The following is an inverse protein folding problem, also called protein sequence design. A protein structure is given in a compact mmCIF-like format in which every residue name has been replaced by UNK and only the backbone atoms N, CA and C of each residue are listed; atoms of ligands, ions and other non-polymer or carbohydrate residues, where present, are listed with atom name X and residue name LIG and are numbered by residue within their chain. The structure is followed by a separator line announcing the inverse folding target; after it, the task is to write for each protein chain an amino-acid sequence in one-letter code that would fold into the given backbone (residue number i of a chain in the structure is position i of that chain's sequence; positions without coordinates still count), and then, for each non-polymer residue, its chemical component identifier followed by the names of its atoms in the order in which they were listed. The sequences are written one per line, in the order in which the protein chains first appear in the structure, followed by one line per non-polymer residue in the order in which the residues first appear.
data_IF_674491603918
#
_entry.id   IF_674491603918
#
_cell.length_a   1.000
_cell.length_b   1.000
_cell.length_c   1.000
_cell.angle_alpha   90.00
_cell.angle_beta   90.00
_cell.angle_gamma   90.00
#
_symmetry.space_group_name_H-M   'P 1'
#
loop_
_entity.id
_entity.type
_entity.pdbx_description
1 polymer ?
#
# COMPACT_ATOMS: atom_id res chain seq x y z
N UNK A 1 17.29 7.07 1.93
CA UNK A 1 16.90 5.60 1.93
C UNK A 1 18.22 5.10 3.47
N UNK A 2 17.33 4.64 4.57
CA UNK A 2 18.43 4.07 5.88
C UNK A 2 18.23 2.87 5.21
N UNK A 3 19.07 2.58 4.76
CA UNK A 3 18.64 0.50 4.22
C UNK A 3 18.53 -0.01 5.76
N UNK A 4 17.34 -0.84 5.48
CA UNK A 4 17.10 -1.39 6.45
C UNK A 4 18.57 -2.70 6.83
N UNK A 5 18.65 -3.50 7.19
CA UNK A 5 19.35 -4.43 7.44
C UNK A 5 19.62 -5.44 6.18
N UNK A 6 20.59 -5.94 5.35
CA UNK A 6 20.09 -6.86 4.19
C UNK A 6 19.52 -8.17 4.59
N UNK A 7 18.16 -8.76 4.41
CA UNK A 7 17.50 -9.76 4.56
C UNK A 7 18.57 -11.16 4.19
N UNK A 8 18.74 -12.39 4.85
CA UNK A 8 19.21 -13.18 4.35
C UNK A 8 18.61 -14.10 3.43
N UNK A 9 19.32 -14.58 1.69
CA UNK A 9 18.63 -15.27 1.28
C UNK A 9 17.99 -16.16 1.67
N UNK A 10 16.50 -16.51 0.93
CA UNK A 10 15.84 -17.11 1.45
C UNK A 10 15.14 -18.60 0.15
N UNK A 11 15.24 -19.55 0.34
CA UNK A 11 15.07 -20.34 -0.64
C UNK A 11 13.35 -20.66 -1.06
N UNK A 12 12.88 -20.47 -2.21
CA UNK A 12 11.49 -20.51 -2.41
C UNK A 12 10.77 -21.94 -2.12
N UNK A 13 11.77 -23.18 -2.41
CA UNK A 13 11.35 -24.46 -2.16
C UNK A 13 11.13 -24.48 -0.23
N UNK A 14 11.21 -23.22 0.31
CA UNK A 14 11.17 -23.40 2.11
C UNK A 14 9.56 -22.69 2.21
N UNK A 15 8.91 -22.05 1.08
CA UNK A 15 7.79 -21.26 1.13
C UNK A 15 6.60 -22.69 1.93
N UNK A 16 5.62 -22.26 2.66
CA UNK A 16 4.86 -23.17 2.68
C UNK A 16 3.53 -22.41 2.15
N UNK A 17 2.82 -22.77 2.38
CA UNK A 17 1.20 -22.65 2.17
C UNK A 17 0.04 -21.55 3.05
N UNK A 18 0.03 -20.40 3.40
CA UNK A 18 -0.52 -19.30 4.23
C UNK A 18 0.96 -18.56 4.44
N UNK A 19 1.87 -18.70 3.79
CA UNK A 19 3.21 -17.97 3.75
C UNK A 19 3.34 -16.62 3.27
N UNK A 20 3.35 -15.38 3.32
CA UNK A 20 3.02 -13.80 3.08
C UNK A 20 4.29 -13.18 2.25
N UNK A 21 4.03 -12.60 0.93
CA UNK A 21 5.15 -12.02 0.87
C UNK A 21 5.23 -10.64 0.33
N UNK A 22 5.88 -9.83 0.79
CA UNK A 22 5.84 -8.51 1.06
C UNK A 22 6.48 -8.00 0.31
N UNK A 23 6.19 -7.02 -0.52
CA UNK A 23 6.40 -7.12 -2.15
C UNK A 23 7.03 -5.04 -2.66
N UNK A 24 7.67 -4.86 -3.11
CA UNK A 24 7.95 -3.36 -3.73
C UNK A 24 8.38 -3.40 -5.15
N UNK A 25 6.76 -2.55 -5.87
CA UNK A 25 6.79 -2.75 -7.37
C UNK A 25 7.68 -1.68 -7.67
N UNK A 26 7.97 -1.89 -9.63
CA UNK A 26 8.83 -0.96 -9.96
C UNK A 26 7.69 0.69 -10.18
N UNK A 27 6.87 0.22 -10.21
CA UNK A 27 5.72 1.57 -10.85
C UNK A 27 6.29 2.60 -10.08
N UNK A 28 5.94 4.15 -10.42
CA UNK A 28 5.52 5.17 -9.76
C UNK A 28 4.69 5.12 -8.71
N UNK A 29 3.14 4.81 -9.05
CA UNK A 29 2.55 4.02 -8.04
C UNK A 29 3.02 3.17 -7.20
N UNK A 30 3.47 2.65 -7.03
CA UNK A 30 3.96 1.48 -6.49
C UNK A 30 4.56 2.47 -4.91
N UNK A 31 5.84 3.23 -5.69
CA UNK A 31 6.75 3.87 -5.03
C UNK A 31 5.76 5.00 -4.08
N UNK A 32 4.11 5.32 -4.51
CA UNK A 32 3.55 6.27 -3.70
C UNK A 32 2.76 5.55 -2.45
N UNK A 33 2.78 4.32 -2.96
CA UNK A 33 1.90 3.70 -1.74
C UNK A 33 2.64 3.22 -0.63
N UNK A 34 4.36 3.05 -1.10
CA UNK A 34 5.06 2.72 -0.20
C UNK A 34 5.35 3.80 0.19
N UNK A 35 5.32 5.00 -0.10
CA UNK A 35 5.98 6.16 0.75
C UNK A 35 4.55 7.22 1.49
N UNK A 36 3.26 6.47 1.32
CA UNK A 36 2.21 6.65 1.84
C UNK A 36 1.76 6.04 3.09
N UNK A 37 2.28 4.71 2.91
CA UNK A 37 2.28 3.49 3.97
C UNK A 37 3.73 3.71 5.18
N UNK A 38 4.54 4.84 4.61
CA UNK A 38 5.94 4.72 5.85
C UNK A 38 6.59 3.53 5.16
N UNK A 39 6.25 2.42 4.18
CA UNK A 39 6.52 1.18 3.85
C UNK A 39 8.29 1.06 2.43
N UNK A 40 8.64 -0.18 2.90
CA UNK A 40 9.62 -0.18 1.80
C UNK A 40 8.44 -1.37 0.97
N UNK A 41 7.42 -1.65 1.31
CA UNK A 41 6.41 -2.59 0.60
C UNK A 41 5.43 -1.82 0.05
N UNK A 42 4.93 -2.00 -1.40
CA UNK A 42 3.97 -1.57 -2.19
C UNK A 42 2.22 -2.38 -2.32
N UNK A 43 3.05 -3.94 -2.05
CA UNK A 43 1.83 -4.84 -2.55
C UNK A 43 2.55 -6.13 -1.33
N UNK A 44 1.32 -6.61 -1.64
CA UNK A 44 1.50 -8.39 -0.43
C UNK A 44 0.26 -9.24 -1.17
N UNK A 45 1.17 -10.87 -1.15
CA UNK A 45 0.47 -11.77 -1.58
C UNK A 45 0.76 -12.56 -0.29
N UNK A 46 -0.31 -13.71 -0.69
CA UNK A 46 -0.18 -15.27 -0.03
C UNK A 46 0.20 -16.20 -0.84
N UNK A 47 1.30 -17.10 -0.42
CA UNK A 47 1.30 -18.22 -0.80
C UNK A 47 0.35 -19.41 -1.00
N UNK A 48 0.04 -19.37 -1.89
CA UNK A 48 -1.13 -20.93 -2.03
C UNK A 48 -0.26 -22.32 -2.37
N UNK A 49 -1.32 -23.49 -2.85
CA UNK A 49 -0.93 -24.52 -3.00
C UNK A 49 -0.04 -24.54 -4.68
N UNK A 50 0.12 -25.74 -4.88
CA UNK A 50 1.01 -25.65 -6.30
C UNK A 50 1.95 -24.66 -7.14
N UNK A 51 2.74 -24.43 -5.88
CA UNK A 51 3.40 -23.15 -5.98
C UNK A 51 2.96 -21.75 -6.61
N UNK A 52 1.61 -21.80 -6.86
CA UNK A 52 0.59 -20.34 -6.95
C UNK A 52 0.95 -19.27 -5.73
N UNK A 53 0.40 -17.85 -5.67
CA UNK A 53 0.38 -17.12 -5.23
C UNK A 53 -1.31 -16.18 -5.13
N UNK A 54 -1.88 -15.97 -4.23
CA UNK A 54 -2.74 -15.49 -4.05
C UNK A 54 -3.10 -13.84 -4.12
N UNK A 55 -3.01 -13.34 -4.55
CA UNK A 55 -2.96 -11.21 -4.41
C UNK A 55 -4.25 -10.95 -5.24
N UNK A 56 -4.53 -9.49 -4.56
CA UNK A 56 -5.49 -8.53 -5.31
C UNK A 56 -4.65 -8.02 -6.28
N UNK A 57 -4.42 -7.80 -7.77
CA UNK A 57 -3.89 -6.98 -8.65
C UNK A 57 -5.51 -6.29 -9.09
N UNK A 58 -4.89 -5.35 -10.73
CA UNK A 58 -6.10 -4.87 -11.39
C UNK A 58 -7.11 -5.33 -11.87
N UNK A 59 -6.89 -6.92 -12.42
CA UNK A 59 -7.21 -7.76 -12.77
C UNK A 59 -9.00 -8.30 -11.88
N UNK A 60 -8.37 -7.95 -10.27
CA UNK A 60 -8.95 -8.45 -8.81
C UNK A 60 -8.04 -9.57 -8.51
N UNK A 61 -8.61 -10.16 -7.61
CA UNK A 61 -8.08 -11.06 -6.63
C UNK A 61 -7.67 -12.24 -7.71
N UNK A 62 -6.64 -12.86 -7.60
CA UNK A 62 -6.27 -14.02 -8.56
C UNK A 62 -5.08 -14.71 -7.99
N UNK A 63 -4.70 -15.90 -8.91
CA UNK A 63 -3.79 -16.85 -8.64
C UNK A 63 -2.66 -16.27 -9.49
N UNK A 64 -0.90 -16.37 -9.13
CA UNK A 64 -0.43 -15.81 -9.70
C UNK A 64 1.11 -17.07 -10.17
N UNK A 65 1.33 -17.61 -10.47
CA UNK A 65 2.91 -18.18 -10.26
C UNK A 65 4.35 -17.86 -9.65
N UNK A 66 4.34 -18.41 -8.72
CA UNK A 66 5.39 -17.86 -7.77
C UNK A 66 6.54 -17.61 -8.50
N UNK A 67 6.66 -18.98 -9.46
CA UNK A 67 8.16 -18.66 -10.39
C UNK A 67 8.07 -17.69 -10.99
N UNK A 68 7.07 -17.48 -11.74
CA UNK A 68 6.97 -16.34 -12.84
C UNK A 68 7.24 -14.53 -12.26
N UNK A 69 6.15 -15.12 -10.49
CA UNK A 69 7.03 -13.27 -9.82
C UNK A 69 8.29 -13.61 -9.81
N UNK A 70 8.60 -14.78 -9.58
CA UNK A 70 10.35 -14.78 -8.68
C UNK A 70 11.58 -14.44 -9.87
N UNK A 71 11.10 -14.35 -10.93
CA UNK A 71 11.77 -13.66 -12.40
C UNK A 71 11.30 -12.66 -12.84
N UNK A 72 9.92 -12.06 -12.49
CA UNK A 72 9.81 -10.74 -12.77
C UNK A 72 10.94 -9.84 -11.82
N UNK A 73 11.71 -9.59 -12.54
CA UNK A 73 12.62 -7.88 -11.97
C UNK A 73 12.75 -6.56 -12.76
N UNK A 74 11.74 -6.99 -13.83
CA UNK A 74 11.30 -5.87 -14.10
C UNK A 74 10.36 -5.07 -13.67
N UNK A 75 8.87 -5.71 -12.91
CA UNK A 75 8.17 -5.02 -12.42
C UNK A 75 8.22 -5.33 -10.93
N UNK A 76 9.33 -5.95 -10.08
CA UNK A 76 9.62 -5.83 -8.29
C UNK A 76 11.01 -5.82 -8.83
N UNK A 77 11.33 -4.71 -7.24
CA UNK A 77 12.36 -4.91 -7.22
C UNK A 77 12.91 -5.92 -5.96
N UNK A 78 12.21 -6.01 -4.88
CA UNK A 78 12.10 -6.54 -3.40
C UNK A 78 10.92 -7.39 -3.70
N UNK A 79 11.28 -8.46 -2.99
CA UNK A 79 9.87 -9.58 -2.65
C UNK A 79 10.52 -10.34 -0.99
N UNK A 80 10.35 -10.19 0.17
CA UNK A 80 10.42 -10.70 1.46
C UNK A 80 9.31 -11.87 1.45
N UNK A 81 9.94 -12.81 2.39
CA UNK A 81 8.87 -13.76 2.65
C UNK A 81 8.46 -13.37 4.22
N UNK A 82 7.43 -13.95 4.78
CA UNK A 82 6.65 -13.92 6.17
C UNK A 82 6.27 -15.07 6.23
N UNK A 83 6.66 -15.69 7.70
CA UNK A 83 5.44 -16.67 8.21
C UNK A 83 4.55 -16.46 9.29
N UNK A 84 3.24 -16.23 8.83
CA UNK A 84 2.19 -16.17 10.01
C UNK A 84 2.55 -17.27 11.41
N UNK A 85 2.14 -16.64 12.30
CA UNK A 85 1.95 -17.30 13.86
C UNK A 85 0.31 -16.76 13.96
N UNK A 86 -0.26 -18.07 14.86
CA UNK A 86 -1.28 -17.66 15.07
C UNK A 86 -1.50 -16.47 16.32
N UNK A 87 -2.29 -15.75 17.07
CA UNK A 87 -2.40 -14.60 18.13
C UNK A 87 -1.11 -15.00 19.40
N UNK A 88 -1.49 -16.20 19.60
CA UNK A 88 -0.51 -16.73 20.60
C UNK A 88 0.92 -17.24 20.37
N UNK A 89 1.50 -16.90 19.01
CA UNK A 89 2.77 -16.53 19.03
C UNK A 89 3.52 -18.22 18.32
N UNK A 90 2.08 -19.39 18.16
CA UNK A 90 2.40 -20.12 17.66
C UNK A 90 2.60 -20.69 16.43
N UNK A 91 3.25 -21.13 15.87
CA UNK A 91 3.57 -21.87 14.42
C UNK A 91 1.87 -22.50 14.27
N UNK A 92 2.00 -22.18 12.52
CA UNK A 92 0.41 -23.02 12.30
C UNK A 92 1.03 -24.12 12.18
N UNK A 93 -0.47 -25.00 12.53
CA UNK A 93 -0.54 -26.32 11.54
C UNK A 93 -1.42 -26.48 10.19
N UNK A 94 -0.84 -28.01 9.87
CA UNK A 94 -1.60 -28.50 8.78
C UNK A 94 -3.19 -27.63 8.23
N UNK A 95 -4.13 -27.75 9.33
CA UNK A 95 -5.41 -27.49 9.30
C UNK A 95 -5.28 -26.07 9.32
N UNK A 96 -4.59 -25.23 10.04
CA UNK A 96 -4.37 -23.85 9.76
C UNK A 96 -4.39 -23.30 8.50
N UNK A 97 -3.29 -23.89 7.81
CA UNK A 97 -2.90 -23.32 6.26
C UNK A 97 -3.93 -23.71 6.09
N UNK A 98 -4.79 -24.80 5.72
CA UNK A 98 -5.61 -25.23 5.10
C UNK A 98 -6.97 -24.42 4.82
N UNK A 99 -7.32 -23.92 6.50
CA UNK A 99 -8.10 -23.23 6.54
C UNK A 99 -8.10 -21.44 6.24
N UNK A 100 -6.87 -20.81 6.06
CA UNK A 100 -6.32 -19.78 5.60
C UNK A 100 -6.15 -20.27 3.60
N UNK A 101 -6.04 -21.02 3.81
CA UNK A 101 -5.89 -21.05 1.80
C UNK A 101 -7.03 -21.10 1.38
N UNK A 102 -8.19 -22.00 2.14
CA UNK A 102 -9.38 -22.28 1.68
C UNK A 102 -10.34 -20.42 1.73
N UNK A 103 -9.98 -20.18 2.66
CA UNK A 103 -10.32 -18.64 3.08
C UNK A 103 -9.82 -17.63 1.71
N UNK A 104 -8.28 -17.44 1.39
CA UNK A 104 -8.11 -17.04 0.44
C UNK A 104 -8.33 -17.30 -0.65
N UNK A 105 -8.78 -18.40 -1.54
CA UNK A 105 -9.52 -19.16 -2.42
C UNK A 105 -11.10 -18.57 -2.50
N UNK A 106 -11.70 -17.82 -1.33
CA UNK A 106 -12.72 -17.77 -0.93
C UNK A 106 -13.22 -16.34 -2.01
N UNK A 107 -12.11 -15.89 -1.89
CA UNK A 107 -11.75 -14.47 -2.25
C UNK A 107 -11.81 -14.68 -3.49
N UNK A 108 -11.21 -15.27 -4.28
CA UNK A 108 -10.90 -15.38 -5.86
C UNK A 108 -11.96 -14.49 -6.28
N UNK A 109 -11.38 -13.79 -7.65
CA UNK A 109 -12.33 -12.94 -8.65
C UNK A 109 -13.50 -11.46 -7.66
N UNK A 110 -12.79 -11.12 -6.83
CA UNK A 110 -13.51 -9.91 -5.80
C UNK A 110 -12.66 -9.47 -7.00
N UNK A 111 -13.05 -7.98 -7.16
CA UNK A 111 -12.61 -7.33 -7.99
C UNK A 111 -11.83 -6.65 -7.11
N UNK A 112 -10.75 -6.07 -8.06
CA UNK A 112 -9.79 -4.84 -7.58
C UNK A 112 -10.28 -3.69 -7.45
N UNK A 113 -10.27 -2.44 -6.18
CA UNK A 113 -11.13 -1.60 -6.48
C UNK A 113 -10.65 -0.67 -7.73
N UNK A 114 -11.50 -0.44 -8.94
CA UNK A 114 -10.79 0.12 -10.00
C UNK A 114 -9.96 1.43 -10.06
N UNK A 115 -10.32 2.13 -8.86
CA UNK A 115 -10.21 3.23 -7.81
C UNK A 115 -8.49 2.87 -7.21
N UNK A 116 -7.59 2.23 -7.72
CA UNK A 116 -6.01 2.37 -6.94
C UNK A 116 -5.82 3.71 -6.24
N UNK A 117 -6.42 4.68 -6.89
CA UNK A 117 -6.22 6.08 -6.11
C UNK A 117 -6.69 6.18 -5.21
N UNK A 118 -8.29 5.75 -5.01
CA UNK A 118 -8.77 5.84 -3.48
C UNK A 118 -8.07 4.62 -2.76
N UNK A 119 -7.54 3.93 -3.13
CA UNK A 119 -6.46 3.22 -1.97
C UNK A 119 -5.49 4.18 -0.89
N UNK A 120 -4.83 4.95 -2.50
CA UNK A 120 -4.05 6.17 -2.33
C UNK A 120 -4.33 6.62 -1.32
N UNK A 121 -5.83 7.75 -1.59
CA UNK A 121 -5.85 8.72 -0.44
C UNK A 121 -6.44 8.34 0.30
N UNK A 122 -7.00 6.94 0.83
CA UNK A 122 -7.29 6.24 2.32
C UNK A 122 -5.66 7.06 2.87
N UNK A 123 -5.06 6.06 2.37
CA UNK A 123 -3.35 6.65 2.74
C UNK A 123 -3.09 7.54 3.37
N UNK A 124 -3.56 8.73 2.59
CA UNK A 124 -2.74 10.09 2.79
C UNK A 124 -3.85 10.24 3.92
N UNK A 125 -5.00 10.07 3.72
CA UNK A 125 -6.01 10.99 4.58
C UNK A 125 -5.53 10.15 6.13
N UNK A 126 -4.74 9.01 6.55
CA UNK A 126 -5.01 8.12 7.53
C UNK A 126 -3.50 9.08 7.84
N UNK A 127 -2.29 9.04 7.18
CA UNK A 127 -1.04 9.04 7.73
C UNK A 127 -0.79 10.55 7.37
N UNK A 128 -1.59 11.47 6.98
CA UNK A 128 -1.39 13.14 7.01
C UNK A 128 0.06 12.96 5.96
N UNK A 129 0.43 12.51 4.72
CA UNK A 129 1.02 12.82 4.17
C UNK A 129 0.88 13.70 2.84
N UNK A 130 1.63 14.58 2.47
CA UNK A 130 1.18 15.49 1.82
C UNK A 130 2.30 16.31 0.54
N UNK A 131 2.03 15.95 -0.58
CA UNK A 131 3.58 16.48 -1.55
C UNK A 131 3.38 17.72 -2.04
N UNK A 132 4.43 18.09 -2.26
CA UNK A 132 4.85 19.52 -2.46
C UNK A 132 4.62 19.70 -4.04
N UNK A 133 5.20 18.58 -4.85
CA UNK A 133 4.68 18.39 -6.10
C UNK A 133 3.44 18.91 -6.84
N UNK A 134 3.29 19.99 -6.68
CA UNK A 134 1.65 20.30 -7.69
C UNK A 134 1.15 18.91 -8.64
N UNK A 135 1.81 18.03 -9.46
CA UNK A 135 0.70 17.21 -10.26
C UNK A 135 1.03 16.38 -8.83
N UNK A 136 1.63 15.65 -8.03
CA UNK A 136 1.00 15.04 -7.01
C UNK A 136 -0.14 15.58 -6.14
N UNK A 137 0.11 16.67 -5.96
CA UNK A 137 -1.07 17.37 -5.34
C UNK A 137 -2.63 17.06 -5.91
N UNK A 138 -2.81 17.26 -7.33
CA UNK A 138 -3.81 17.07 -8.06
C UNK A 138 -3.95 15.14 -8.01
N UNK A 139 -2.88 14.43 -8.16
CA UNK A 139 -3.09 12.74 -7.89
C UNK A 139 -3.84 12.66 -6.84
N UNK A 140 -3.23 13.10 -5.92
CA UNK A 140 -3.54 13.04 -4.10
C UNK A 140 -4.93 13.74 -4.03
N UNK A 141 -4.93 14.57 -4.63
CA UNK A 141 -7.10 15.34 -4.99
C UNK A 141 -7.38 14.61 -5.05
N UNK A 142 -7.43 13.92 -6.26
CA UNK A 142 -8.10 13.02 -7.20
C UNK A 142 -8.31 11.62 -6.89
N UNK A 143 -7.72 10.85 -5.63
CA UNK A 143 -7.27 10.20 -4.72
C UNK A 143 -8.35 10.24 -3.71
N UNK A 144 -8.51 11.45 -2.96
CA UNK A 144 -9.37 11.61 -2.50
C UNK A 144 -10.56 12.48 -2.37
N UNK A 145 -11.21 12.53 -3.75
CA UNK A 145 -12.57 12.82 -4.64
C UNK A 145 -13.07 11.38 -4.78
N UNK A 146 -12.50 10.71 -5.05
CA UNK A 146 -12.39 8.79 -5.18
C UNK A 146 -13.47 7.82 -4.05
N UNK A 147 -13.40 9.06 -2.85
CA UNK A 147 -13.78 7.93 -1.37
C UNK A 147 -15.06 8.11 -0.70
N UNK A 148 -14.67 6.70 -0.16
CA UNK A 148 -15.54 6.33 0.80
C UNK A 148 -17.02 5.63 0.21
N UNK A 149 -17.72 3.83 -0.20
CA UNK A 149 -18.37 3.24 0.71
C UNK A 149 -17.71 2.07 0.91
N UNK A 150 -17.64 1.62 2.62
CA UNK A 150 -16.97 0.29 3.04
C UNK A 150 -17.57 -0.69 2.12
N UNK A 151 -17.05 -1.81 1.67
CA UNK A 151 -18.20 -2.35 0.30
C UNK A 151 -16.97 -3.37 0.58
N UNK A 152 -17.00 -4.32 0.82
CA UNK A 152 -16.52 -5.87 0.94
C UNK A 152 -16.68 -6.01 -0.87
N UNK A 153 -16.93 -6.08 -1.83
CA UNK A 153 -17.38 -5.94 -2.93
C UNK A 153 -16.20 -5.83 -3.69
N UNK A 154 -14.88 -4.98 -3.17
CA UNK A 154 -13.74 -4.25 -3.64
C UNK A 154 -12.51 -4.69 -2.86
N UNK A 155 -11.68 -5.49 -3.49
CA UNK A 155 -10.45 -5.84 -2.53
C UNK A 155 -9.04 -5.16 -2.46
N UNK A 156 -7.69 -5.05 -1.78
CA UNK A 156 -6.58 -4.64 -2.43
C UNK A 156 -5.51 -5.78 -1.57
N UNK A 157 -4.80 -5.86 -2.22
CA UNK A 157 -3.52 -6.77 -1.87
C UNK A 157 -3.40 -6.88 -0.57
N UNK A 158 -2.81 -6.35 0.68
CA UNK A 158 -2.50 -6.48 2.45
C UNK A 158 -4.01 -6.72 2.35
N UNK A 159 -5.24 -6.07 1.69
CA UNK A 159 -6.54 -6.61 2.42
C UNK A 159 -7.07 -8.20 2.19
N UNK A 160 -6.52 -8.69 0.97
CA UNK A 160 -6.69 -10.01 0.79
C UNK A 160 -6.11 -10.92 1.81
N UNK A 161 -4.50 -10.57 2.16
CA UNK A 161 -3.78 -11.42 2.95
C UNK A 161 -4.24 -11.03 4.26
N UNK A 162 -4.80 -10.39 5.19
CA UNK A 162 -5.17 -9.97 6.05
C UNK A 162 -6.53 -10.61 6.72
N UNK A 163 -7.61 -10.34 5.40
CA UNK A 163 -9.18 -11.14 5.71
C UNK A 163 -8.43 -12.95 5.44
N UNK A 164 -7.39 -13.29 4.60
CA UNK A 164 -7.41 -14.72 4.92
C UNK A 164 -6.69 -15.14 6.05
N UNK A 165 -6.04 -14.66 7.02
CA UNK A 165 -6.00 -15.00 8.17
C UNK A 165 -6.92 -14.91 9.28
N UNK A 166 -7.68 -13.65 9.06
CA UNK A 166 -8.16 -13.09 10.13
C UNK A 166 -9.99 -13.94 10.39
N UNK A 167 -10.47 -14.18 9.02
CA UNK A 167 -11.48 -14.90 8.56
C UNK A 167 -11.84 -16.31 8.25
N UNK A 168 -10.55 -16.76 8.50
CA UNK A 168 -10.73 -18.17 8.16
C UNK A 168 -11.41 -18.80 9.11
N UNK A 169 -11.94 -20.40 8.83
CA UNK A 169 -12.46 -21.08 9.81
C UNK A 169 -11.44 -21.64 10.67
N UNK A 170 -10.62 -21.15 11.69
CA UNK A 170 -9.72 -21.42 12.76
C UNK A 170 -10.42 -21.78 14.18
N UNK A 171 -10.63 -22.60 14.82
CA UNK A 171 -10.76 -22.59 16.39
C UNK A 171 -9.95 -22.43 17.62
N UNK A 172 -10.55 -21.62 18.53
CA UNK A 172 -11.53 -20.00 18.62
C UNK A 172 -11.31 -19.42 16.86
N UNK A 173 -12.54 -19.12 16.81
CA UNK A 173 -12.95 -18.03 15.75
C UNK A 173 -11.61 -16.51 15.90
N UNK A 174 -10.87 -16.14 14.52
CA UNK A 174 -10.65 -15.19 15.13
C UNK A 174 -8.98 -15.70 15.26
N UNK A 175 -8.41 -16.30 15.94
CA UNK A 175 -7.28 -16.96 16.24
C UNK A 175 -6.12 -16.50 15.65
N UNK A 176 -6.73 -16.63 14.55
CA UNK A 176 -5.13 -16.12 13.25
C UNK A 176 -5.08 -14.69 12.62
N UNK A 177 -5.76 -13.76 13.40
CA UNK A 177 -6.21 -12.32 12.96
C UNK A 177 -5.06 -11.80 13.19
N UNK A 178 -3.98 -11.54 12.08
CA UNK A 178 -2.57 -10.97 12.90
C UNK A 178 -3.34 -9.73 13.40
N UNK A 179 -2.02 -9.47 15.01
CA UNK A 179 -2.25 -8.77 15.77
C UNK A 179 -1.20 -7.25 14.84
N UNK A 180 -2.32 -6.04 13.99
CA UNK A 180 -1.98 -5.04 14.01
C UNK A 180 -1.51 -3.69 14.88
N UNK A 181 -0.26 -3.11 14.78
CA UNK A 181 0.55 -2.82 15.71
C UNK A 181 0.60 -1.59 15.03
N UNK A 182 -0.20 -0.60 15.47
CA UNK A 182 0.79 1.29 14.87
C UNK A 182 1.59 1.67 15.32
N UNK A 183 2.32 1.64 13.99
CA UNK A 183 3.74 2.58 14.15
C UNK A 183 3.68 3.57 14.43
N UNK A 184 4.25 4.77 14.71
CA UNK A 184 4.62 6.25 14.30
C UNK A 184 4.63 6.23 12.96
N UNK A 185 4.17 7.60 12.43
CA UNK A 185 4.77 7.65 10.75
C UNK A 185 6.19 7.87 10.80
N UNK A 186 6.99 7.93 9.83
CA UNK A 186 8.52 7.73 9.65
C UNK A 186 8.69 9.30 8.46
N UNK A 187 9.83 10.43 8.65
CA UNK A 187 10.34 11.28 7.83
C UNK A 187 10.78 10.46 6.50
N UNK A 188 9.95 9.72 6.34
CA UNK A 188 10.45 8.75 4.62
C UNK A 188 10.36 10.28 3.54
N UNK A 189 11.32 10.74 3.03
CA UNK A 189 11.18 11.70 2.09
C UNK A 189 9.89 11.39 0.57
N UNK A 190 9.53 12.02 0.51
CA UNK A 190 8.81 12.20 -0.80
C UNK A 190 10.04 11.31 -2.11
N UNK A 191 9.09 10.85 -2.68
CA UNK A 191 10.65 9.83 -3.68
C UNK A 191 10.66 10.86 -4.88
N UNK A 192 11.55 10.69 -5.77
CA UNK A 192 11.97 10.84 -6.60
C UNK A 192 11.60 10.30 -8.42
N UNK A 193 10.00 10.95 -8.52
CA UNK A 193 9.07 9.98 -9.79
C UNK A 193 9.38 10.35 -10.83
N UNK A 194 9.00 9.74 -11.61
CA UNK A 194 8.90 9.33 -13.36
C UNK A 194 7.34 10.11 -13.14
N UNK A 195 7.06 11.59 -13.48
CA UNK A 195 5.68 12.16 -13.71
C UNK A 195 5.55 11.96 -14.54
N UNK A 196 5.89 11.58 -15.68
CA UNK A 196 5.32 10.85 -17.34
C UNK A 196 4.63 9.48 -16.72
N UNK A 197 5.77 8.31 -16.33
CA UNK A 197 5.05 7.50 -16.22
C UNK A 197 3.93 7.50 -14.88
N UNK A 198 3.96 8.51 -13.83
CA UNK A 198 3.05 8.46 -12.89
C UNK A 198 1.59 8.51 -13.61
N UNK A 199 1.72 9.57 -14.46
CA UNK A 199 0.75 10.41 -15.14
C UNK A 199 -0.30 9.22 -16.02
N UNK A 200 0.77 8.71 -17.04
CA UNK A 200 0.22 7.55 -17.35
C UNK A 200 -0.60 6.04 -16.95
N UNK A 201 0.26 5.67 -15.79
CA UNK A 201 -0.30 5.13 -15.08
C UNK A 201 -1.40 5.34 -14.60
N UNK A 202 -1.62 6.47 -13.43
CA UNK A 202 -2.57 6.96 -12.98
C UNK A 202 -3.86 7.43 -14.50
N UNK A 203 -4.33 7.67 -15.16
CA UNK A 203 -4.93 7.90 -16.53
C UNK A 203 -5.59 6.93 -16.87
N UNK A 204 -4.62 5.72 -17.13
CA UNK A 204 -5.21 4.28 -16.80
C UNK A 204 -6.24 3.75 -15.68
N UNK A 205 -5.95 4.47 -14.84
CA UNK A 205 -7.25 3.99 -13.56
C UNK A 205 -8.15 4.85 -13.30
N UNK A 206 -8.08 6.26 -14.22
CA UNK A 206 -9.66 7.02 -14.08
C UNK A 206 -10.55 6.63 -15.04
N UNK A 207 -11.90 7.20 -14.37
CA UNK A 207 -13.00 6.94 -14.95
C UNK A 207 -12.74 7.75 -16.16
N UNK A 208 -13.48 7.71 -17.57
CA UNK A 208 -13.65 8.34 -18.38
C UNK A 208 -14.01 9.43 -18.47
N UNK A 209 -15.12 9.99 -17.34
CA UNK A 209 -15.37 11.59 -17.14
C UNK A 209 -14.32 12.22 -16.54
N UNK A 210 -13.46 11.52 -15.43
CA UNK A 210 -12.36 12.36 -14.63
C UNK A 210 -11.48 13.04 -15.86
N UNK A 211 -11.49 11.78 -16.88
CA UNK A 211 -10.04 11.71 -18.21
C UNK A 211 -10.90 13.23 -18.83
N UNK A 212 -11.95 13.03 -18.83
CA UNK A 212 -12.35 14.38 -19.90
C UNK A 212 -11.97 16.06 -19.31
N UNK A 213 -12.32 15.61 -17.42
CA UNK A 213 -12.38 17.18 -17.00
C UNK A 213 -10.52 17.29 -16.47
N UNK A 214 -9.67 16.04 -16.46
CA UNK A 214 -8.38 15.94 -16.56
C UNK A 214 -7.16 16.60 -17.99
N UNK A 215 -8.40 16.66 -19.04
CA UNK A 215 -7.67 16.68 -20.12
C UNK A 215 -7.06 17.98 -20.29
N UNK A 216 -7.15 18.95 -20.02
CA UNK A 216 -6.31 20.39 -20.24
C UNK A 216 -5.28 20.32 -19.08
N UNK A 217 -4.77 19.31 -18.31
CA UNK A 217 -3.86 18.33 -17.27
C UNK A 217 -3.01 17.73 -18.38
N UNK A 218 -3.53 16.57 -18.89
CA UNK A 218 -2.62 16.02 -20.07
C UNK A 218 -2.15 16.75 -21.00
N UNK A 219 -2.76 17.40 -21.91
CA UNK A 219 -2.29 18.33 -23.04
C UNK A 219 -1.19 19.14 -22.24
N UNK A 220 -1.22 19.99 -21.18
CA UNK A 220 -0.31 20.74 -20.41
C UNK A 220 1.08 19.89 -19.94
N UNK A 221 1.14 18.94 -20.04
CA UNK A 221 1.87 17.54 -19.70
C UNK A 221 2.73 17.58 -20.64
N UNK A 222 1.99 17.35 -21.75
CA UNK A 222 2.97 16.86 -22.54
C UNK A 222 3.14 18.59 -23.61
N UNK A 223 2.74 19.67 -23.46
CA UNK A 223 3.78 20.96 -23.38
C UNK A 223 4.70 21.06 -22.69
N UNK A 224 4.79 20.97 -21.50
CA UNK A 224 6.05 20.84 -20.44
C UNK A 224 7.42 20.39 -20.68
N UNK A 225 7.51 18.67 -21.73
CA UNK A 225 8.28 18.53 -21.60
C UNK A 225 9.34 18.99 -22.76
N UNK A 226 8.95 19.91 -23.13
CA UNK A 226 10.13 20.88 -23.35
C UNK A 226 10.18 22.80 -23.40
N UNK A 227 10.16 22.82 -21.64
CA UNK A 227 10.13 23.91 -20.98
C UNK A 227 10.86 24.45 -20.45
N UNK A 228 11.40 25.68 -19.38
CA UNK A 228 11.90 25.60 -18.29
C UNK A 228 10.85 25.70 -17.17
N UNK A 229 11.58 24.46 -15.74
CA UNK A 229 11.13 24.08 -14.95
C UNK A 229 10.28 25.37 -13.97
N UNK A 230 10.79 26.81 -14.24
CA UNK A 230 10.05 27.79 -13.73
C UNK A 230 9.11 28.02 -14.19
N UNK A 231 8.39 28.00 -15.45
CA UNK A 231 7.40 27.99 -15.99
C UNK A 231 6.23 27.07 -15.91
N UNK A 232 6.90 25.79 -15.80
CA UNK A 232 5.61 25.21 -15.40
C UNK A 232 5.04 25.19 -14.49
N UNK A 233 5.35 25.70 -13.27
CA UNK A 233 5.26 25.63 -11.84
C UNK A 233 4.02 26.95 -11.16
N UNK A 234 3.94 27.81 -12.36
CA UNK A 234 2.87 29.35 -12.40
C UNK A 234 1.17 28.47 -12.84
N UNK A 235 1.45 28.52 -14.13
CA UNK A 235 0.27 28.14 -14.86
C UNK A 235 -0.88 26.49 -14.62
N UNK A 236 -0.74 26.14 -13.32
CA UNK A 236 -1.08 24.93 -12.99
C UNK A 236 -2.32 25.31 -11.91
N UNK A 237 -3.69 24.34 -11.53
CA UNK A 237 -4.72 24.64 -10.78
C UNK A 237 -3.76 24.40 -9.53
N UNK A 238 -3.78 25.53 -8.74
CA UNK A 238 -3.17 25.54 -7.55
C UNK A 238 -3.76 24.50 -6.64
N UNK A 239 -3.87 22.94 -6.83
CA UNK A 239 -4.29 22.51 -5.51
C UNK A 239 -3.78 23.05 -4.08
N UNK A 240 -4.44 23.56 -3.57
CA UNK A 240 -4.41 23.99 -1.99
C UNK A 240 -4.35 23.43 -0.97
N UNK A 241 -3.38 23.67 0.12
CA UNK A 241 -3.19 22.50 1.29
C UNK A 241 -4.61 22.40 1.83
N UNK A 242 -5.19 23.35 2.08
CA UNK A 242 -6.80 23.61 2.15
C UNK A 242 -7.80 22.59 1.71
N UNK A 243 -7.59 22.21 0.44
CA UNK A 243 -8.44 21.65 -0.50
C UNK A 243 -7.88 20.21 0.00
N UNK A 244 -6.59 19.73 0.23
CA UNK A 244 -6.30 18.67 0.36
C UNK A 244 -6.76 17.81 1.95
N UNK A 245 -6.53 19.43 2.83
CA UNK A 245 -6.83 18.69 4.30
C UNK A 245 -8.43 18.58 4.71
N UNK A 246 -8.89 19.55 3.80
CA UNK A 246 -10.43 19.34 3.80
C UNK A 246 -10.78 18.02 3.24
N UNK A 247 -10.15 17.25 1.98
CA UNK A 247 -10.85 15.91 1.30
C UNK A 247 -10.22 15.09 2.52
N UNK A 248 -8.80 14.95 2.84
CA UNK A 248 -8.33 13.78 4.25
C UNK A 248 -9.64 13.94 5.24
N UNK A 249 -9.98 14.97 5.93
CA UNK A 249 -10.30 15.38 6.88
C UNK A 249 -11.95 14.80 6.68
N UNK A 250 -12.81 14.70 5.35
CA UNK A 250 -13.69 14.27 5.00
C UNK A 250 -14.00 12.68 5.78
N UNK A 251 -12.64 12.30 4.84
CA UNK A 251 -12.99 11.04 4.67
C UNK A 251 -11.91 10.04 5.62
N UNK A 252 -11.31 11.04 7.27
CA UNK A 252 -11.22 10.59 8.48
C UNK A 252 -12.56 10.40 9.14
N UNK A 253 -13.48 11.67 8.94
CA UNK A 253 -14.75 11.77 9.60
C UNK A 253 -15.55 10.53 9.31
N UNK A 254 -15.40 9.91 7.84
CA UNK A 254 -16.13 8.53 7.52
C UNK A 254 -15.76 7.71 8.26
N UNK A 255 -14.63 7.80 8.56
CA UNK A 255 -13.63 6.24 9.72
C UNK A 255 -13.42 6.29 10.98
N UNK A 256 -14.67 7.58 11.37
CA UNK A 256 -14.19 8.03 12.46
C UNK A 256 -13.16 8.21 13.27
N UNK A 257 -12.23 8.72 12.63
CA UNK A 257 -10.66 9.35 12.84
C UNK A 257 -10.89 10.90 13.33
N UNK A 258 -9.76 11.68 14.00
CA UNK A 258 -9.97 13.09 14.81
C UNK A 258 -9.50 13.87 13.42
N UNK A 259 -9.67 15.35 13.28
CA UNK A 259 -9.01 15.82 12.35
C UNK A 259 -7.85 16.13 12.57
N UNK A 260 -6.76 16.14 11.27
CA UNK A 260 -5.82 16.95 10.95
C UNK A 260 -5.45 18.14 11.67
N UNK A 261 -4.30 18.24 12.41
CA UNK A 261 -4.17 19.91 12.55
C UNK A 261 -3.86 20.34 11.19
N UNK A 262 -4.25 21.50 11.16
CA UNK A 262 -4.06 22.72 9.91
C UNK A 262 -2.38 22.53 9.73
N UNK A 263 -2.31 22.49 8.01
CA UNK A 263 -0.61 22.67 7.52
C UNK A 263 -0.50 23.79 7.98
N UNK A 264 0.98 24.04 8.52
CA UNK A 264 1.27 25.67 8.83
C UNK A 264 2.69 25.45 7.63
N UNK A 265 2.95 26.78 7.23
CA UNK A 265 4.42 27.39 6.46
C UNK A 265 5.47 26.93 7.10
N UNK A 266 5.69 25.97 7.93
CA UNK A 266 6.47 25.92 8.92
C UNK A 266 7.45 24.25 8.58
N UNK A 267 6.67 23.56 7.99
CA UNK A 267 6.69 22.52 8.07
C UNK A 267 7.38 21.89 6.74
N UNK A 268 8.58 21.59 6.62
CA UNK A 268 8.82 21.22 5.39
C UNK A 268 8.54 19.93 5.02
N UNK A 269 8.75 19.23 4.05
CA UNK A 269 7.98 17.84 3.48
C UNK A 269 8.74 16.73 4.21
N UNK A 270 9.07 16.83 5.69
CA UNK A 270 9.59 15.59 6.31
C UNK A 270 8.55 14.77 6.66
N UNK A 271 6.94 15.20 6.47
CA UNK A 271 6.02 14.22 7.11
C UNK A 271 5.85 14.67 8.61
N UNK A 272 5.83 15.92 9.19
CA UNK A 272 5.81 15.99 10.41
C UNK A 272 4.36 16.62 10.63
N UNK A 273 3.16 16.48 9.77
CA UNK A 273 2.21 16.89 10.05
C UNK A 273 1.41 16.16 11.75
N UNK A 274 1.96 15.32 12.03
CA UNK A 274 1.84 14.07 13.17
C UNK A 274 2.77 13.90 13.96
N UNK A 275 2.75 14.39 15.49
CA UNK A 275 3.46 14.43 16.51
C UNK A 275 4.00 12.56 16.31
N UNK A 276 5.35 12.96 16.15
CA UNK A 276 5.92 11.44 15.62
C UNK A 276 6.08 10.21 17.17
N UNK A 277 5.45 9.38 17.20
CA UNK A 277 5.63 8.17 17.86
C UNK A 277 7.51 8.08 17.91
N UNK A 278 7.63 8.63 19.20
CA UNK A 278 9.30 8.45 19.54
C UNK A 278 9.51 7.52 19.79
N UNK A 279 10.87 7.20 18.77
CA UNK A 279 11.84 5.87 18.53
C UNK A 279 11.92 4.67 19.52
N UNK A 280 11.25 4.77 20.65
CA UNK A 280 10.85 3.59 21.53
C UNK A 280 9.80 3.17 22.18
N UNK A 281 8.55 3.83 21.55
CA UNK A 281 7.56 4.10 21.75
C UNK A 281 6.57 2.29 21.38
N UNK A 282 6.77 1.37 22.22
CA UNK A 282 6.08 0.47 21.77
C UNK A 282 4.55 0.33 20.84
N UNK A 283 4.64 -0.04 19.73
CA UNK A 283 3.69 0.25 18.94
C UNK A 283 2.50 -0.18 19.45
N UNK A 284 0.68 0.52 19.52
CA UNK A 284 -0.24 0.23 19.85
C UNK A 284 -0.72 -0.53 19.12
N UNK A 285 -0.76 -1.64 19.99
CA UNK A 285 -2.15 -2.85 19.47
C UNK A 285 -3.56 -2.04 18.81
N UNK A 286 -3.98 -2.69 17.43
CA UNK A 286 -5.24 -1.88 16.96
C UNK A 286 -6.01 -3.08 17.14
N UNK A 287 -7.10 -3.10 18.27
CA UNK A 287 -8.17 -4.70 18.67
C UNK A 287 -8.37 -5.15 17.37
N UNK A 288 -9.24 -3.86 16.94
CA UNK A 288 -10.32 -4.04 15.55
C UNK A 288 -9.84 -3.54 14.26
N UNK A 289 -8.94 -4.04 13.70
CA UNK A 289 -8.14 -3.30 12.32
C UNK A 289 -9.26 -3.11 11.38
N UNK A 290 -9.58 -2.23 10.63
CA UNK A 290 -10.05 -2.35 9.78
C UNK A 290 -9.58 -3.02 8.39
N UNK A 291 -9.86 -4.13 8.24
CA UNK A 291 -9.03 -4.89 7.37
C UNK A 291 -8.74 -4.11 5.59
N UNK A 292 -9.77 -3.17 5.11
CA UNK A 292 -9.34 -2.33 3.71
C UNK A 292 -8.00 -0.87 4.29
N UNK A 293 -7.88 -0.76 6.12
CA UNK A 293 -6.68 -0.50 6.18
C UNK A 293 -5.58 -0.68 6.71
N UNK A 294 -5.49 -2.46 6.56
CA UNK A 294 -3.97 -2.77 7.03
C UNK A 294 -3.15 -2.65 5.34
N UNK A 295 -1.93 -2.59 6.23
CA UNK A 295 -0.93 -2.29 5.00
C UNK A 295 -0.23 -3.24 4.99
N UNK A 296 1.01 -3.41 3.94
CA UNK A 296 1.74 -3.88 3.92
C UNK A 296 2.62 -3.67 5.32
N UNK A 297 3.68 -2.86 5.63
CA UNK A 297 3.80 -2.43 6.84
C UNK A 297 3.58 -3.01 7.91
N UNK A 298 1.89 -2.71 8.01
CA UNK A 298 1.41 -3.52 9.03
C UNK A 298 1.57 -4.92 9.42
N UNK A 299 1.28 -5.48 8.28
CA UNK A 299 1.65 -6.57 8.32
C UNK A 299 3.65 -6.98 8.25
N UNK A 300 4.28 -6.57 8.17
CA UNK A 300 5.67 -6.79 8.14
C UNK A 300 5.76 -6.38 9.31
N UNK A 301 6.00 -5.32 10.13
CA UNK A 301 5.40 -4.85 11.74
C UNK A 301 4.84 -5.63 12.70
N UNK A 302 3.83 -7.01 12.42
CA UNK A 302 2.89 -7.26 13.08
C UNK A 302 3.66 -8.63 14.14
N UNK A 303 3.69 -8.41 15.26
CA UNK A 303 4.43 -10.35 16.04
C UNK A 303 3.63 -10.85 15.56
N UNK A 304 2.67 -11.03 15.47
CA UNK A 304 2.29 -12.59 14.36
C UNK A 304 2.68 -13.17 13.60
N UNK A 305 4.03 -12.34 13.05
CA UNK A 305 4.40 -12.71 11.71
C UNK A 305 6.05 -13.26 11.79
N UNK A 306 7.00 -13.63 11.22
CA UNK A 306 8.13 -14.11 11.25
C UNK A 306 8.97 -13.93 10.22
N UNK A 307 9.86 -13.04 10.14
CA UNK A 307 10.36 -13.12 9.04
C UNK A 307 11.58 -14.12 8.50
N UNK A 308 11.45 -14.88 6.96
CA UNK A 308 12.03 -16.13 6.47
C UNK A 308 13.13 -15.30 6.07
N UNK A 309 13.09 -14.35 4.95
CA UNK A 309 14.30 -13.63 4.36
C UNK A 309 14.00 -13.12 2.62
N UNK A 310 14.69 -12.87 2.27
CA UNK A 310 14.53 -12.40 0.83
C UNK A 310 14.65 -13.23 -0.03
N UNK A 311 13.74 -13.42 -1.14
CA UNK A 311 13.26 -14.14 -2.25
C UNK A 311 13.34 -13.59 -3.04
N UNK A 312 13.46 -12.26 -3.77
CA UNK A 312 13.68 -11.55 -4.70
C UNK A 312 14.28 -10.17 -4.63
N UNK A 313 15.67 -9.99 -5.35
CA UNK A 313 16.59 -8.25 -4.96
C UNK A 313 16.90 -8.55 -6.24
N UNK A 314 16.34 -7.50 -7.22
CA UNK A 314 16.35 -6.98 -8.59
C UNK A 314 17.90 -5.85 -8.17
N UNK A 315 18.80 -5.76 -9.19
CA UNK A 315 19.67 -5.12 -9.06
C UNK A 315 19.20 -3.95 -9.82
N UNK A 316 18.68 -2.51 -9.03
CA UNK A 316 18.88 -1.34 -9.63
C UNK A 316 19.47 -0.76 -10.59
N UNK A 317 18.69 -0.26 -11.58
CA UNK A 317 19.59 0.27 -12.82
C UNK A 317 20.33 1.57 -12.52
N UNK A 318 21.54 1.41 -12.19
CA UNK A 318 22.57 2.77 -11.85
C UNK A 318 22.25 3.65 -12.83
#
# INVERSE_FOLDING_TARGET
MTAQPALPAFAPDQLQVGDILLQLGCGPVSELIAWCGDSIYSHAAIVADQGDLIEAAASGVRRYALSQRLTDTTNYLVIDAYRPLSYAGLALDDADRASVLAKAQSLLGVPYPLDSLATLGVLVAIRGKWPQHWLARIVVREALDHLVRDNPSHMVCSEVVYRALAECDATPPGRLAPQIVLSGPTHMPFPDLDWKALWEEVWQLLHPHRQQVLGDVAQRLAAVEGAPASLAASALTTVTDEDLLNGANAVRAGLGLPPLPPVTDQVEDNGSLLREAGEEAPGTPLPHPNPKLVMPLDLANSPSHVVLGRLLQATTPA
#
